data_IF_300919112668
#
_entry.id   IF_300919112668
#
_cell.length_a   1.000
_cell.length_b   1.000
_cell.length_c   1.000
_cell.angle_alpha   90.00
_cell.angle_beta   90.00
_cell.angle_gamma   90.00
#
_symmetry.space_group_name_H-M   'P 1'
#
loop_
_entity.id
_entity.type
_entity.pdbx_description
1 polymer ?
#
# COMPACT_ATOMS: atom_id res chain seq x y z
N UNK A 1 55.20 15.40 29.34
CA UNK A 1 54.51 14.84 28.88
C UNK A 1 54.46 13.31 29.68
N UNK A 2 54.00 12.78 30.31
CA UNK A 2 54.27 11.06 31.14
C UNK A 2 53.11 10.29 30.25
N UNK A 3 53.53 9.64 29.76
CA UNK A 3 53.21 8.06 29.31
C UNK A 3 52.56 7.45 30.42
N UNK A 4 51.56 6.50 30.71
CA UNK A 4 51.18 5.82 31.49
C UNK A 4 50.87 4.59 30.32
N UNK A 5 51.41 3.67 30.90
CA UNK A 5 52.48 3.42 31.35
C UNK A 5 53.79 3.69 30.66
N UNK A 6 54.70 4.30 31.10
CA UNK A 6 55.87 4.60 30.42
C UNK A 6 56.44 3.70 29.48
N UNK A 7 56.95 4.55 28.23
CA UNK A 7 58.00 3.29 27.56
C UNK A 7 58.79 2.77 27.09
N UNK A 8 59.53 2.76 27.92
CA UNK A 8 60.49 1.72 28.95
C UNK A 8 59.77 0.50 29.56
N UNK A 9 58.70 0.92 29.96
CA UNK A 9 57.96 -0.50 30.97
C UNK A 9 57.06 -1.41 29.48
N UNK A 10 57.07 -0.46 28.56
CA UNK A 10 56.12 -1.31 27.57
C UNK A 10 57.02 -2.63 27.32
N UNK A 11 56.39 -3.78 26.35
CA UNK A 11 56.67 -5.04 26.17
C UNK A 11 57.20 -4.71 24.53
N UNK A 12 58.05 -5.41 24.17
CA UNK A 12 58.92 -5.15 22.97
C UNK A 12 58.12 -5.30 21.67
N UNK A 13 56.42 -6.14 21.74
CA UNK A 13 55.66 -6.01 21.13
C UNK A 13 54.75 -4.70 20.47
N UNK A 14 54.58 -4.12 22.11
CA UNK A 14 53.62 -3.01 21.85
C UNK A 14 54.68 -2.07 21.19
N UNK A 15 55.79 -1.84 21.43
CA UNK A 15 56.77 -0.75 20.70
C UNK A 15 56.99 -1.14 19.45
N UNK A 16 57.14 -1.98 18.67
CA UNK A 16 57.00 -2.17 17.56
C UNK A 16 55.95 -1.83 16.65
N UNK A 17 54.29 -1.86 17.77
CA UNK A 17 53.00 -1.44 17.41
C UNK A 17 53.72 -0.05 17.08
N UNK A 18 53.86 0.72 18.25
CA UNK A 18 53.87 1.96 18.17
C UNK A 18 54.58 2.71 17.44
N UNK A 19 55.86 1.94 16.80
CA UNK A 19 56.89 2.54 16.04
C UNK A 19 56.61 2.45 14.52
N UNK A 20 55.73 1.06 13.95
CA UNK A 20 55.04 0.82 13.04
C UNK A 20 53.96 1.17 12.25
N UNK A 21 52.87 1.84 13.03
CA UNK A 21 51.82 2.09 13.11
C UNK A 21 51.36 3.63 13.23
N UNK A 22 52.40 4.68 12.69
CA UNK A 22 52.30 6.30 13.73
C UNK A 22 51.15 6.80 13.62
N UNK A 23 50.36 6.36 12.67
CA UNK A 23 49.25 7.14 12.22
C UNK A 23 47.94 6.99 13.51
N UNK A 24 48.68 5.72 13.94
CA UNK A 24 47.53 5.53 15.63
C UNK A 24 48.02 5.71 17.22
N UNK A 25 49.36 6.60 17.01
CA UNK A 25 49.72 7.16 17.66
C UNK A 25 50.29 8.98 18.03
N UNK A 26 50.68 9.01 19.20
CA UNK A 26 51.47 10.74 18.73
C UNK A 26 52.65 10.76 18.89
N UNK A 27 53.45 11.29 17.56
CA UNK A 27 54.79 11.69 16.84
C UNK A 27 55.56 11.37 18.03
N UNK A 28 55.81 11.93 19.49
CA UNK A 28 56.81 11.88 20.09
C UNK A 28 56.84 10.15 20.91
N UNK A 29 55.68 9.55 20.72
CA UNK A 29 55.54 8.38 21.03
C UNK A 29 56.14 7.23 20.49
N UNK A 30 55.72 7.63 19.08
CA UNK A 30 56.63 6.66 17.92
C UNK A 30 58.50 6.92 18.11
N UNK A 31 58.60 8.75 18.29
CA UNK A 31 60.07 8.82 18.06
C UNK A 31 60.80 7.88 19.65
N UNK A 32 60.25 7.89 20.98
CA UNK A 32 60.56 7.23 21.87
C UNK A 32 60.41 5.70 21.76
N UNK A 33 59.44 5.44 20.88
CA UNK A 33 59.46 3.87 21.02
C UNK A 33 60.27 3.25 19.74
N UNK A 34 60.38 3.89 18.49
CA UNK A 34 61.94 3.89 18.08
C UNK A 34 63.01 3.52 18.68
N UNK A 35 63.51 4.59 19.47
CA UNK A 35 64.96 4.64 20.20
C UNK A 35 64.98 3.11 21.24
N UNK A 36 63.84 3.34 22.16
CA UNK A 36 64.03 2.29 23.17
C UNK A 36 63.91 0.76 22.07
N UNK A 37 63.49 0.56 20.79
CA UNK A 37 63.58 -0.62 20.29
C UNK A 37 65.18 -0.76 19.40
N UNK A 38 65.91 0.62 19.40
CA UNK A 38 67.28 0.36 19.18
C UNK A 38 68.26 0.22 20.04
N UNK A 39 67.62 0.76 21.52
CA UNK A 39 68.01 -0.15 22.72
C UNK A 39 68.11 -1.46 22.84
N UNK A 40 67.21 -1.83 22.16
CA UNK A 40 67.15 -3.32 23.13
C UNK A 40 67.82 -4.38 21.37
N UNK A 41 68.13 -3.94 20.60
CA UNK A 41 68.82 -4.13 19.83
C UNK A 41 67.91 -4.95 18.64
N UNK A 42 66.76 -4.43 18.78
CA UNK A 42 65.59 -5.64 17.88
C UNK A 42 66.01 -4.45 16.42
N UNK A 43 66.36 -5.49 15.54
CA UNK A 43 66.73 -5.33 14.21
C UNK A 43 65.23 -4.20 13.74
N UNK A 44 65.70 -4.03 12.64
CA UNK A 44 64.11 -3.54 11.17
C UNK A 44 63.45 -4.69 10.82
N UNK A 45 64.23 -5.75 10.19
CA UNK A 45 64.27 -7.02 9.98
C UNK A 45 62.76 -7.71 10.68
N UNK A 46 63.48 -8.08 12.09
CA UNK A 46 62.18 -8.24 13.16
C UNK A 46 61.54 -7.84 13.52
N UNK A 47 61.37 -6.71 13.02
CA UNK A 47 59.64 -5.33 13.17
C UNK A 47 59.29 -5.83 11.88
N UNK A 48 60.00 -5.73 11.22
CA UNK A 48 58.97 -6.20 9.85
C UNK A 48 58.38 -7.28 9.83
N UNK A 49 59.31 -8.37 9.74
CA UNK A 49 58.56 -10.01 10.06
C UNK A 49 57.35 -10.08 10.73
N UNK A 50 57.62 -9.21 12.25
CA UNK A 50 56.31 -9.45 13.10
C UNK A 50 55.06 -8.52 12.39
N UNK A 51 55.49 -7.10 11.78
CA UNK A 51 54.11 -6.10 11.23
C UNK A 51 53.73 -6.88 9.90
N UNK A 52 54.47 -7.84 9.09
CA UNK A 52 53.86 -8.19 8.07
C UNK A 52 52.93 -9.85 8.16
N UNK A 53 53.31 -10.11 9.79
CA UNK A 53 52.86 -11.12 10.61
C UNK A 53 51.32 -10.74 10.59
N UNK A 54 51.53 -9.69 11.61
CA UNK A 54 49.97 -8.98 11.86
C UNK A 54 49.17 -8.47 10.83
N UNK A 55 49.54 -7.71 9.66
CA UNK A 55 48.97 -7.35 8.39
C UNK A 55 48.15 -8.97 7.77
N UNK A 56 49.22 -9.82 7.43
CA UNK A 56 48.74 -11.00 7.20
C UNK A 56 47.04 -11.89 7.80
N UNK A 57 47.53 -11.89 9.81
CA UNK A 57 46.57 -12.13 9.85
C UNK A 57 45.05 -11.39 10.32
N UNK A 58 45.16 -9.76 10.11
CA UNK A 58 44.25 -8.95 10.12
C UNK A 58 43.44 -8.65 8.08
N UNK A 59 44.68 -9.29 7.72
CA UNK A 59 43.71 -9.67 6.33
C UNK A 59 42.70 -10.46 6.19
N UNK A 60 43.21 -11.95 7.33
CA UNK A 60 42.31 -13.24 6.78
C UNK A 60 41.54 -12.81 7.76
N UNK A 61 41.45 -12.47 9.34
CA UNK A 61 40.63 -11.98 9.87
C UNK A 61 39.17 -11.05 9.16
N UNK A 62 39.54 -10.27 8.75
CA UNK A 62 38.53 -9.29 7.92
C UNK A 62 37.94 -10.06 6.60
N UNK A 63 38.62 -11.09 5.93
CA UNK A 63 38.33 -11.66 4.64
C UNK A 63 37.37 -12.58 5.58
N UNK A 64 38.01 -13.73 6.62
CA UNK A 64 36.80 -14.55 7.60
C UNK A 64 35.80 -13.44 7.83
N UNK A 65 35.56 -12.12 8.38
CA UNK A 65 34.65 -11.68 8.53
C UNK A 65 33.58 -11.65 7.49
N UNK A 66 33.73 -10.77 6.58
CA UNK A 66 33.36 -10.61 5.19
C UNK A 66 32.70 -12.14 4.64
N UNK A 67 33.01 -13.15 4.96
CA UNK A 67 32.36 -14.39 4.00
C UNK A 67 31.33 -14.30 5.91
N UNK A 68 31.39 -14.04 7.02
CA UNK A 68 30.25 -14.59 7.89
C UNK A 68 29.30 -13.54 7.24
N UNK A 69 29.69 -12.09 7.26
CA UNK A 69 28.65 -11.13 7.11
C UNK A 69 27.70 -11.37 5.36
N UNK A 70 28.17 -12.53 4.82
CA UNK A 70 28.04 -12.61 3.08
C UNK A 70 27.12 -13.63 3.70
N UNK A 71 27.12 -14.32 4.78
CA UNK A 71 25.76 -15.85 4.96
C UNK A 71 24.73 -14.96 5.86
N UNK A 72 24.89 -14.06 6.48
CA UNK A 72 23.94 -13.69 7.91
C UNK A 72 22.50 -13.30 7.01
N UNK A 73 21.71 -13.79 7.47
CA UNK A 73 20.39 -13.48 7.72
C UNK A 73 19.72 -12.68 8.49
N UNK A 74 18.70 -11.85 8.24
CA UNK A 74 17.44 -11.47 9.26
C UNK A 74 16.54 -12.52 10.06
N UNK A 75 16.26 -12.77 11.38
CA UNK A 75 15.97 -13.22 12.13
C UNK A 75 14.41 -12.97 11.27
N UNK A 76 13.48 -14.13 11.42
CA UNK A 76 12.15 -13.87 10.82
C UNK A 76 11.34 -13.14 11.21
N UNK A 77 11.07 -12.83 12.53
CA UNK A 77 10.68 -11.91 13.01
C UNK A 77 11.20 -10.14 12.34
N UNK A 78 12.29 -9.89 11.77
CA UNK A 78 12.74 -9.03 11.84
C UNK A 78 12.16 -9.10 10.41
N UNK A 79 12.23 -9.86 9.34
CA UNK A 79 11.94 -9.96 8.11
C UNK A 79 9.83 -9.53 8.20
N UNK A 80 9.03 -10.17 8.79
CA UNK A 80 7.86 -9.73 9.21
C UNK A 80 7.70 -8.29 9.44
N UNK A 81 8.66 -7.47 10.66
CA UNK A 81 8.73 -6.45 10.92
C UNK A 81 8.90 -5.25 9.70
N UNK A 82 9.75 -6.18 8.97
CA UNK A 82 10.32 -5.16 7.97
C UNK A 82 8.85 -4.94 6.70
N UNK A 83 8.51 -5.88 6.28
CA UNK A 83 7.20 -6.42 5.38
C UNK A 83 6.38 -5.49 5.81
N UNK A 84 5.89 -5.03 7.31
CA UNK A 84 4.45 -4.54 7.99
C UNK A 84 4.79 -3.04 7.77
N UNK A 85 6.31 -2.99 7.80
CA UNK A 85 7.01 -1.22 7.76
C UNK A 85 7.63 -1.12 6.57
N UNK A 86 7.22 -2.11 5.46
CA UNK A 86 8.27 -1.57 4.13
C UNK A 86 8.33 0.13 3.58
N UNK A 87 7.58 0.71 3.81
CA UNK A 87 7.90 2.30 3.79
C UNK A 87 8.74 2.77 3.96
N UNK A 88 9.20 2.70 5.89
CA UNK A 88 10.40 2.90 6.36
C UNK A 88 11.50 2.10 5.80
N UNK A 89 11.16 0.37 5.48
CA UNK A 89 12.08 -0.14 5.22
C UNK A 89 13.29 0.54 3.37
N UNK A 90 12.03 0.64 3.04
CA UNK A 90 13.20 1.62 1.50
C UNK A 90 13.76 2.84 1.84
N UNK A 91 13.50 3.72 3.05
CA UNK A 91 13.80 4.82 2.98
C UNK A 91 15.55 4.72 3.62
N UNK A 92 15.84 3.72 4.64
CA UNK A 92 16.60 3.30 5.48
C UNK A 92 18.06 2.63 4.97
N UNK A 93 19.16 2.66 5.15
CA UNK A 93 20.41 2.02 4.78
C UNK A 93 20.33 0.99 3.84
N UNK A 94 20.49 1.60 2.73
CA UNK A 94 21.08 1.02 1.66
C UNK A 94 22.89 0.44 1.63
N UNK A 95 23.32 0.75 2.78
CA UNK A 95 24.95 0.38 3.25
C UNK A 95 25.05 -1.42 2.91
N UNK A 96 24.03 -1.74 3.72
CA UNK A 96 23.98 -3.48 3.42
C UNK A 96 25.05 -4.53 2.51
N UNK A 97 24.62 -3.92 1.16
CA UNK A 97 25.63 -4.57 0.06
C UNK A 97 27.25 -4.11 0.15
N UNK A 98 26.91 -3.04 0.21
CA UNK A 98 28.84 -2.02 0.53
C UNK A 98 29.49 -2.59 1.96
N UNK A 99 28.82 -3.37 2.89
CA UNK A 99 29.55 -3.48 4.11
C UNK A 99 29.77 -5.49 3.74
N UNK A 100 29.51 -6.20 2.95
CA UNK A 100 29.65 -7.38 2.62
C UNK A 100 27.88 -8.42 3.08
N UNK A 101 27.06 -7.51 3.31
CA UNK A 101 25.87 -8.38 3.92
C UNK A 101 24.91 -8.78 2.42
N UNK A 102 25.37 -9.36 1.46
CA UNK A 102 24.67 -10.01 0.36
C UNK A 102 23.16 -10.64 0.63
N UNK A 103 23.61 -11.24 1.62
CA UNK A 103 21.92 -12.44 1.96
C UNK A 103 21.15 -11.58 2.51
N UNK A 104 21.52 -10.28 3.69
CA UNK A 104 20.53 -9.78 3.94
C UNK A 104 19.57 -8.69 3.05
N UNK A 105 20.48 -7.98 2.00
CA UNK A 105 20.52 -7.13 1.12
C UNK A 105 19.16 -7.92 0.42
N UNK A 106 19.38 -9.13 0.06
CA UNK A 106 18.52 -10.30 -0.69
C UNK A 106 16.95 -10.25 0.26
N UNK A 107 17.34 -10.47 1.26
CA UNK A 107 16.13 -11.11 2.33
C UNK A 107 15.38 -9.63 2.59
N UNK A 108 15.85 -8.45 2.64
CA UNK A 108 15.38 -7.39 2.15
C UNK A 108 14.43 -6.55 1.18
N UNK A 109 14.90 -7.21 0.22
CA UNK A 109 14.26 -6.93 -1.13
C UNK A 109 13.21 -7.54 -1.08
N UNK A 110 12.66 -9.05 -0.49
CA UNK A 110 12.09 -9.70 -0.52
C UNK A 110 10.60 -9.67 0.49
N UNK A 111 11.43 -8.93 1.73
CA UNK A 111 10.12 -8.08 2.36
C UNK A 111 9.61 -7.05 2.18
N UNK A 112 10.36 -5.98 1.27
CA UNK A 112 10.03 -5.05 0.73
C UNK A 112 8.61 -5.34 0.03
N UNK A 113 9.34 -5.83 -1.12
CA UNK A 113 8.03 -6.85 -2.41
C UNK A 113 6.98 -7.64 -1.52
N UNK A 114 7.50 -8.28 -0.68
CA UNK A 114 5.68 -8.82 -0.18
C UNK A 114 4.88 -8.02 0.71
N UNK A 115 5.75 -7.03 1.67
CA UNK A 115 4.95 -5.93 2.32
C UNK A 115 4.12 -5.14 1.09
N UNK A 116 4.73 -4.83 -0.40
CA UNK A 116 3.74 -4.19 -1.28
C UNK A 116 2.50 -4.92 -1.81
N UNK A 117 3.37 -6.12 -1.77
CA UNK A 117 1.93 -7.04 -2.28
C UNK A 117 0.90 -7.05 -1.15
N UNK A 118 1.26 -7.10 -0.24
CA UNK A 118 0.06 -7.64 1.19
C UNK A 118 -0.69 -6.03 1.00
N UNK A 119 -0.24 -4.94 1.04
CA UNK A 119 -0.25 -4.11 1.21
C UNK A 119 -1.20 -3.40 0.04
N UNK A 120 -1.29 -3.89 -1.58
CA UNK A 120 -2.30 -4.06 -3.17
C UNK A 120 -3.23 -5.29 -2.65
N UNK A 121 -3.56 -6.11 -1.56
CA UNK A 121 -4.23 -7.47 -1.64
C UNK A 121 -5.27 -6.51 -0.66
N UNK A 122 -4.77 -5.82 0.57
CA UNK A 122 -5.43 -5.09 1.61
C UNK A 122 -6.64 -4.01 0.85
N UNK A 123 -5.83 -3.39 0.03
CA UNK A 123 -6.37 -2.32 -0.66
C UNK A 123 -7.75 -2.99 -1.31
N UNK A 124 -7.62 -4.05 -2.45
CA UNK A 124 -8.70 -4.48 -2.68
C UNK A 124 -9.45 -5.17 -2.25
N UNK A 125 -9.09 -6.14 -0.81
CA UNK A 125 -10.31 -6.19 0.12
C UNK A 125 -11.25 -5.03 0.41
N UNK A 126 -10.60 -4.14 1.14
CA UNK A 126 -11.26 -2.86 1.85
C UNK A 126 -12.00 -2.65 1.12
N UNK A 127 -12.08 -1.93 -0.65
CA UNK A 127 -12.58 -1.94 -1.65
C UNK A 127 -13.65 -2.77 -2.30
N UNK A 128 -13.07 -4.15 -2.15
CA UNK A 128 -14.79 -4.92 -2.20
C UNK A 128 -15.82 -5.10 -0.78
N UNK A 129 -15.09 -5.11 0.60
CA UNK A 129 -16.06 -4.99 1.65
C UNK A 129 -16.98 -3.55 1.86
N UNK A 130 -16.74 -2.44 0.60
CA UNK A 130 -16.75 -1.34 1.21
C UNK A 130 -18.00 -1.50 0.14
N UNK A 131 -17.89 -2.23 -1.24
CA UNK A 131 -19.44 -2.27 -2.11
C UNK A 131 -20.23 -2.95 -1.42
N UNK A 132 -19.75 -4.17 -0.80
CA UNK A 132 -20.79 -4.98 -0.17
C UNK A 132 -21.31 -4.39 0.75
N UNK A 133 -21.03 -3.50 1.79
CA UNK A 133 -21.40 -2.64 2.89
C UNK A 133 -22.21 -1.82 2.09
N UNK A 134 -21.83 -0.94 0.97
CA UNK A 134 -22.95 -0.38 0.56
C UNK A 134 -24.27 -0.44 -0.19
N UNK A 135 -23.91 -1.70 -1.17
CA UNK A 135 -25.24 -2.64 -1.56
C UNK A 135 -26.42 -2.54 -0.25
N UNK A 136 -25.72 -3.95 0.79
CA UNK A 136 -26.64 -3.44 2.38
C UNK A 136 -27.34 -2.37 3.04
N UNK A 137 -26.65 -1.22 2.63
CA UNK A 137 -26.70 -0.29 3.09
C UNK A 137 -27.91 0.58 2.00
N UNK A 138 -27.98 0.36 0.80
CA UNK A 138 -28.65 0.39 -0.42
C UNK A 138 -30.29 -0.25 -0.14
N UNK A 139 -29.74 -1.63 0.13
CA UNK A 139 -30.94 -2.53 0.09
C UNK A 139 -31.71 -2.28 1.48
N UNK A 140 -31.15 -1.63 2.50
CA UNK A 140 -31.79 -1.53 3.62
C UNK A 140 -33.06 0.06 3.56
N UNK A 141 -32.40 1.14 2.68
CA UNK A 141 -32.56 2.18 2.54
C UNK A 141 -33.90 1.56 1.50
N UNK A 142 -33.88 1.32 0.47
CA UNK A 142 -35.04 0.90 -0.69
C UNK A 142 -36.06 0.21 0.15
N UNK A 143 -35.88 -1.19 0.97
CA UNK A 143 -36.75 -1.51 2.06
C UNK A 143 -37.76 -1.16 3.06
N UNK A 144 -36.85 0.36 3.35
CA UNK A 144 -37.79 0.89 4.42
C UNK A 144 -39.00 1.51 3.06
N UNK A 145 -39.81 1.04 3.63
CA UNK A 145 -41.31 1.27 2.80
C UNK A 145 -41.50 3.54 3.44
N UNK A 146 -41.36 4.48 2.78
CA UNK A 146 -42.02 5.66 2.67
C UNK A 146 -43.57 6.06 3.05
N UNK A 147 -44.17 5.01 2.88
CA UNK A 147 -45.25 5.20 2.84
C UNK A 147 -46.00 6.19 3.79
N UNK A 148 -46.01 5.45 5.44
CA UNK A 148 -46.40 5.97 6.86
C UNK A 148 -45.57 7.56 6.59
N UNK A 149 -44.72 8.06 5.75
CA UNK A 149 -44.34 9.32 6.24
C UNK A 149 -45.53 10.03 4.85
N UNK A 150 -45.75 9.23 4.28
CA UNK A 150 -46.33 10.29 2.54
C UNK A 150 -47.98 9.99 3.37
N UNK A 151 -48.09 9.24 3.75
CA UNK A 151 -49.81 9.21 4.35
C UNK A 151 -49.45 10.60 5.80
N UNK A 152 -48.52 11.11 6.38
CA UNK A 152 -48.41 11.89 7.35
C UNK A 152 -48.61 13.27 6.43
N UNK A 153 -48.03 13.52 5.16
CA UNK A 153 -47.90 14.78 4.33
C UNK A 153 -49.15 14.87 3.64
N UNK A 154 -49.62 13.98 2.86
CA UNK A 154 -50.86 13.95 1.95
C UNK A 154 -51.68 13.17 2.09
N UNK A 155 -52.91 13.33 1.62
CA UNK A 155 -54.39 12.65 1.82
C UNK A 155 -53.65 11.32 1.08
N UNK A 156 -54.49 10.37 0.93
CA UNK A 156 -54.53 9.03 -0.03
C UNK A 156 -55.24 9.41 -0.97
N UNK A 157 -55.87 10.56 -1.29
CA UNK A 157 -56.45 10.45 -2.88
C UNK A 157 -55.24 11.42 -3.35
N UNK A 158 -54.60 12.54 -2.80
CA UNK A 158 -53.46 13.06 -3.25
C UNK A 158 -52.22 12.30 -3.80
N UNK A 159 -51.79 11.44 -2.63
CA UNK A 159 -50.94 10.04 -3.11
C UNK A 159 -51.40 9.59 -4.12
N UNK A 160 -52.70 8.88 -4.26
CA UNK A 160 -53.26 8.25 -5.66
C UNK A 160 -53.41 9.15 -6.83
N UNK A 161 -53.83 10.52 -6.89
CA UNK A 161 -53.38 12.08 -8.21
C UNK A 161 -51.88 11.56 -8.62
N UNK A 162 -50.68 12.08 -7.68
CA UNK A 162 -49.57 12.31 -7.93
C UNK A 162 -49.04 10.79 -8.92
N UNK A 163 -49.51 9.92 -8.55
CA UNK A 163 -49.14 8.47 -8.92
C UNK A 163 -49.63 8.04 -10.56
N UNK A 164 -50.88 8.75 -10.11
CA UNK A 164 -51.53 9.03 -11.83
C UNK A 164 -51.05 9.83 -12.59
N UNK A 165 -50.94 10.81 -12.23
CA UNK A 165 -50.27 12.16 -13.36
C UNK A 165 -48.57 11.64 -13.82
N UNK A 166 -48.21 10.88 -12.76
CA UNK A 166 -46.75 10.42 -13.21
C UNK A 166 -46.45 9.06 -14.06
N UNK A 167 -47.96 8.63 -14.09
CA UNK A 167 -47.93 7.60 -15.23
C UNK A 167 -48.70 8.38 -16.81
N UNK A 168 -49.20 9.09 -16.53
CA UNK A 168 -49.55 9.57 -17.46
C UNK A 168 -48.81 10.46 -18.55
N UNK A 169 -47.28 11.29 -17.64
CA UNK A 169 -46.44 11.78 -17.94
C UNK A 169 -45.42 10.98 -19.06
N UNK A 170 -45.38 9.99 -18.20
CA UNK A 170 -44.93 8.65 -18.76
C UNK A 170 -45.30 8.17 -19.66
N UNK A 171 -46.75 8.12 -20.60
CA UNK A 171 -46.92 7.70 -21.38
C UNK A 171 -47.38 8.23 -22.24
N UNK A 172 -47.09 9.76 -22.25
CA UNK A 172 -47.00 10.86 -23.40
C UNK A 172 -45.19 10.61 -23.60
N UNK A 173 -44.62 10.49 -22.83
CA UNK A 173 -43.19 10.84 -23.17
C UNK A 173 -42.81 9.66 -23.62
N UNK A 174 -43.40 8.34 -23.58
CA UNK A 174 -42.90 7.13 -24.72
C UNK A 174 -43.76 7.43 -26.15
N UNK A 175 -44.99 7.98 -25.95
CA UNK A 175 -45.18 7.96 -27.47
C UNK A 175 -44.83 8.86 -28.48
N UNK A 176 -44.27 10.21 -27.37
CA UNK A 176 -43.28 10.96 -28.17
C UNK A 176 -42.13 10.47 -28.76
N UNK A 177 -41.35 9.75 -28.14
CA UNK A 177 -40.31 8.73 -28.09
C UNK A 177 -40.24 7.86 -29.75
N UNK A 178 -41.13 7.29 -29.40
CA UNK A 178 -41.87 6.40 -30.60
C UNK A 178 -41.99 7.49 -31.44
N UNK A 179 -42.91 8.52 -32.04
CA UNK A 179 -42.76 9.10 -32.96
C UNK A 179 -41.81 9.62 -33.53
N UNK A 180 -40.63 10.02 -32.57
CA UNK A 180 -39.31 10.33 -32.72
C UNK A 180 -38.22 9.04 -33.60
N UNK A 181 -38.68 7.73 -33.21
CA UNK A 181 -37.93 6.72 -33.46
C UNK A 181 -36.67 6.47 -32.07
N UNK A 182 -37.08 7.06 -31.24
CA UNK A 182 -35.96 6.72 -29.61
C UNK A 182 -36.40 5.96 -28.89
N UNK A 183 -35.55 4.61 -28.80
CA UNK A 183 -35.73 3.60 -28.06
C UNK A 183 -36.01 4.17 -26.33
N UNK A 184 -37.23 3.86 -25.55
CA UNK A 184 -37.06 3.94 -24.31
C UNK A 184 -37.29 2.88 -23.47
N UNK A 185 -36.68 3.14 -22.14
CA UNK A 185 -36.66 2.11 -21.05
C UNK A 185 -37.53 2.78 -19.74
N UNK A 186 -38.39 2.09 -19.35
CA UNK A 186 -39.41 2.63 -18.06
C UNK A 186 -38.74 2.02 -17.13
N UNK A 187 -38.49 2.73 -16.17
CA UNK A 187 -37.83 2.27 -14.57
C UNK A 187 -39.00 2.81 -13.86
N UNK A 188 -39.79 1.72 -13.31
CA UNK A 188 -40.96 1.92 -12.34
C UNK A 188 -40.51 1.74 -10.72
N UNK A 189 -40.82 2.17 -9.73
CA UNK A 189 -41.03 1.69 -8.51
C UNK A 189 -41.95 0.60 -8.00
N UNK A 190 -41.47 -0.82 -7.42
CA UNK A 190 -42.12 -1.99 -7.39
C UNK A 190 -43.40 -1.62 -6.48
N UNK A 191 -43.38 -0.29 -5.66
CA UNK A 191 -44.70 0.12 -5.07
C UNK A 191 -45.56 0.74 -5.82
N UNK A 192 -45.41 0.63 -6.96
CA UNK A 192 -46.46 1.44 -8.20
C UNK A 192 -47.22 0.16 -8.59
N UNK A 193 -47.04 -1.22 -8.63
CA UNK A 193 -47.86 -2.15 -8.90
C UNK A 193 -49.22 -2.07 -8.83
N UNK A 194 -50.04 -1.64 -7.98
CA UNK A 194 -51.16 -2.57 -7.22
C UNK A 194 -52.26 -1.07 -8.46
N UNK A 195 -51.92 -0.69 -9.79
CA UNK A 195 -52.97 0.52 -10.35
C UNK A 195 -53.26 -0.11 -11.59
N UNK A 196 -54.32 -0.21 -12.28
CA UNK A 196 -54.68 -0.57 -12.94
C UNK A 196 -54.59 -0.08 -14.13
N UNK A 197 -53.61 1.43 -14.04
CA UNK A 197 -53.24 1.65 -15.50
C UNK A 197 -51.61 1.33 -15.22
N UNK A 198 -50.90 0.96 -14.47
CA UNK A 198 -49.51 0.22 -15.13
C UNK A 198 -49.97 -0.96 -15.94
N UNK A 199 -51.15 -1.65 -15.98
CA UNK A 199 -51.03 -2.68 -16.69
C UNK A 199 -51.45 -1.93 -18.13
N UNK A 200 -51.89 -1.00 -18.44
CA UNK A 200 -51.67 -0.45 -19.23
C UNK A 200 -50.87 0.01 -20.10
N UNK A 201 -49.68 0.54 -19.15
CA UNK A 201 -48.30 1.04 -19.38
C UNK A 201 -47.53 -0.72 -20.13
N UNK A 202 -48.06 -1.86 -19.80
CA UNK A 202 -47.10 -3.03 -19.68
C UNK A 202 -47.96 -3.29 -21.65
N UNK A 203 -49.48 -2.83 -21.96
CA UNK A 203 -49.79 -3.07 -23.24
C UNK A 203 -50.02 -1.88 -24.29
N UNK A 204 -48.83 -0.51 -23.90
CA UNK A 204 -48.48 0.19 -25.07
C UNK A 204 -47.52 -0.42 -25.46
N UNK A 205 -47.54 -0.90 -26.84
CA UNK A 205 -46.73 -1.19 -28.18
C UNK A 205 -45.30 -2.07 -27.29
N UNK A 206 -45.18 -3.20 -28.14
CA UNK A 206 -43.65 -3.86 -28.02
C UNK A 206 -42.73 -3.38 -28.92
N UNK A 207 -42.99 -2.45 -29.83
CA UNK A 207 -42.17 -1.89 -30.70
C UNK A 207 -40.93 -0.47 -30.12
N UNK A 208 -41.34 -0.09 -29.47
CA UNK A 208 -40.83 1.24 -28.53
C UNK A 208 -40.04 1.23 -27.17
N UNK A 209 -41.28 0.54 -26.12
CA UNK A 209 -39.99 0.10 -25.31
C UNK A 209 -39.75 -1.65 -24.99
N UNK A 210 -38.70 -1.49 -25.04
CA UNK A 210 -37.42 -2.68 -25.12
C UNK A 210 -37.54 -3.62 -23.55
N UNK A 211 -38.01 -2.69 -22.26
CA UNK A 211 -37.86 -3.26 -21.04
C UNK A 211 -38.40 -2.56 -20.24
N UNK A 212 -39.15 -3.20 -19.05
CA UNK A 212 -40.03 -2.14 -18.14
C UNK A 212 -39.13 -3.08 -16.80
N UNK A 213 -37.89 -2.55 -16.22
CA UNK A 213 -36.78 -2.48 -16.03
C UNK A 213 -37.51 -1.87 -14.06
N UNK A 214 -37.98 -2.68 -13.34
CA UNK A 214 -37.72 -2.10 -12.05
C UNK A 214 -36.14 -2.23 -11.29
N UNK A 215 -36.39 -0.98 -11.42
CA UNK A 215 -34.67 -0.19 -10.87
C UNK A 215 -34.77 0.44 -9.35
N UNK A 216 -34.18 0.20 -8.64
CA UNK A 216 -33.61 0.50 -7.13
C UNK A 216 -33.85 2.12 -7.37
N UNK A 217 -34.39 3.00 -7.10
CA UNK A 217 -33.76 4.04 -7.36
C UNK A 217 -32.12 4.63 -7.23
N UNK A 218 -31.59 4.49 -8.50
CA UNK A 218 -29.93 5.07 -8.57
C UNK A 218 -30.62 6.47 -8.56
N UNK A 219 -29.78 7.67 -8.27
CA UNK A 219 -28.84 8.53 -7.74
C UNK A 219 -29.41 9.58 -8.49
N UNK A 220 -30.91 10.12 -8.53
CA UNK A 220 -31.48 11.65 -9.51
C UNK A 220 -31.68 12.43 -8.19
N UNK A 221 -31.71 13.15 -7.58
CA UNK A 221 -32.32 14.05 -7.34
C UNK A 221 -34.00 14.84 -7.66
N UNK A 222 -34.08 13.81 -8.56
CA UNK A 222 -35.41 14.20 -8.93
C UNK A 222 -36.31 13.92 -8.03
N UNK A 223 -37.16 15.10 -7.51
CA UNK A 223 -38.71 14.59 -6.27
C UNK A 223 -39.98 13.32 -7.64
N UNK A 224 -39.40 13.11 -8.78
CA UNK A 224 -40.40 12.40 -9.38
C UNK A 224 -40.82 10.91 -9.29
N UNK A 225 -41.73 10.93 -8.46
CA UNK A 225 -42.33 9.02 -8.35
C UNK A 225 -42.51 8.03 -8.98
N UNK A 226 -42.00 8.40 -10.23
CA UNK A 226 -41.33 7.27 -11.67
C UNK A 226 -40.33 8.38 -12.33
N UNK A 227 -39.06 7.39 -11.70
CA UNK A 227 -37.94 7.80 -12.76
C UNK A 227 -37.92 7.25 -14.19
N UNK A 228 -38.56 7.75 -15.17
CA UNK A 228 -38.35 7.64 -16.71
C UNK A 228 -36.76 7.65 -17.07
N UNK A 229 -35.81 7.04 -17.20
CA UNK A 229 -34.93 7.02 -18.17
C UNK A 229 -34.71 7.04 -19.89
N UNK A 230 -35.10 7.62 -20.49
CA UNK A 230 -34.90 8.11 -21.93
C UNK A 230 -33.46 7.23 -22.65
N UNK A 231 -32.79 6.57 -23.20
CA UNK A 231 -31.32 6.13 -23.73
C UNK A 231 -31.62 6.66 -24.94
N UNK A 232 -31.26 7.68 -25.80
CA UNK A 232 -31.04 7.24 -27.12
C UNK A 232 -29.89 6.49 -27.83
N UNK A 233 -30.12 5.57 -28.06
CA UNK A 233 -29.38 5.04 -29.57
C UNK A 233 -29.29 5.69 -30.27
N UNK A 234 -27.68 5.96 -31.09
CA UNK A 234 -28.18 6.24 -32.17
C UNK A 234 -28.33 4.97 -33.06
N UNK A 235 -28.62 5.23 -33.95
CA UNK A 235 -28.96 4.22 -35.29
C UNK A 235 -27.58 4.34 -35.99
N UNK A 236 -26.41 2.73 -36.38
CA UNK A 236 -25.08 3.34 -37.14
C UNK A 236 -26.33 3.31 -38.11
#
# INVERSE_FOLDING_TARGET
MEFNPPIQSRSTTELIKIANYPEDWNPLAVKFAKNELAERGVSTEEQRIKVEAWDRQAKIEHYKELQRRAVESFGILNLIWMALRWPKTVLSDWSLKKEGYHRKHKERLYAIGAGLLCTLAFITWLKHESKISQQKWRNKVNSQDIYEWEKSQYTEEEIVNFRKEAIEQAIILIQENEAKGITTFLVMDNDTLSNLKVETLKELSPGSVKDIIFQDPVGSSSTAWIIIKTFKQKST
#
